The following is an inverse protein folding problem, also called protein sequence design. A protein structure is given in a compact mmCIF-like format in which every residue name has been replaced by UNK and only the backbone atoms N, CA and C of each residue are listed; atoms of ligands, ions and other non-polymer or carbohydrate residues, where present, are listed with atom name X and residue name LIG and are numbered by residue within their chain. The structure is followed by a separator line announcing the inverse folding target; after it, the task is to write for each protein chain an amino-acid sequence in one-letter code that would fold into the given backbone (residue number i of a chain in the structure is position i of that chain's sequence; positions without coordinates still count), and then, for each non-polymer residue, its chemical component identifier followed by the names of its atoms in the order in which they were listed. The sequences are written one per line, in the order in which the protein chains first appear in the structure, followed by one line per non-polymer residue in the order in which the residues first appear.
data_IF_868491292961
#
_entry.id   IF_868491292961
#
_cell.length_a   1.000
_cell.length_b   1.000
_cell.length_c   1.000
_cell.angle_alpha   90.00
_cell.angle_beta   90.00
_cell.angle_gamma   90.00
#
_symmetry.space_group_name_H-M   'P 1'
#
loop_
_entity.id
_entity.type
_entity.pdbx_description
1 polymer ?
#
# COMPACT_ATOMS: atom_id res chain seq x y z
N UNK A 1 17.73 37.81 5.32
CA UNK A 1 16.45 37.27 5.49
C UNK A 1 17.76 35.48 4.93
N UNK A 2 18.83 35.07 5.19
CA UNK A 2 19.61 34.35 5.50
C UNK A 2 18.79 32.92 5.87
N UNK A 3 18.64 32.41 4.15
CA UNK A 3 18.30 30.47 5.09
C UNK A 3 18.95 29.95 5.52
N UNK A 4 19.53 30.37 6.58
CA UNK A 4 20.64 29.31 7.70
C UNK A 4 19.78 27.67 7.41
N UNK A 5 20.60 27.14 6.42
CA UNK A 5 20.06 25.47 6.54
C UNK A 5 20.76 25.03 7.55
N UNK A 6 19.30 24.20 8.06
CA UNK A 6 19.73 23.38 9.16
C UNK A 6 20.63 22.28 9.28
N UNK A 7 21.73 22.42 8.21
CA UNK A 7 22.71 21.64 7.32
C UNK A 7 23.61 22.05 8.07
N UNK A 8 23.91 23.59 8.26
CA UNK A 8 25.16 24.26 8.59
C UNK A 8 24.71 24.64 10.18
N UNK A 9 24.28 23.91 10.72
CA UNK A 9 23.94 23.80 12.35
C UNK A 9 24.43 22.12 12.31
N UNK A 10 25.50 22.44 13.10
CA UNK A 10 26.04 20.88 13.63
C UNK A 10 25.00 20.54 14.78
N UNK A 11 24.70 20.68 15.46
CA UNK A 11 23.26 20.45 16.70
C UNK A 11 22.05 19.82 15.78
N UNK A 12 21.71 20.34 14.83
CA UNK A 12 20.40 19.69 14.20
C UNK A 12 20.93 18.56 13.05
N UNK A 13 22.47 18.53 12.78
CA UNK A 13 22.43 17.29 12.36
C UNK A 13 22.72 15.95 13.13
N UNK A 14 23.21 16.46 14.11
CA UNK A 14 23.61 15.31 15.64
C UNK A 14 22.16 14.90 15.85
N UNK A 15 21.15 15.77 16.47
CA UNK A 15 19.52 15.21 16.74
C UNK A 15 18.98 14.27 15.41
N UNK A 16 18.76 15.33 14.16
CA UNK A 16 18.24 14.57 12.91
C UNK A 16 19.18 12.95 13.02
N UNK A 17 20.50 12.45 13.20
CA UNK A 17 21.45 11.58 12.91
C UNK A 17 20.79 10.39 14.14
N UNK A 18 20.97 11.04 15.62
CA UNK A 18 19.98 10.22 16.53
C UNK A 18 18.83 10.09 16.30
N UNK A 19 17.61 10.57 16.02
CA UNK A 19 16.95 10.20 15.69
C UNK A 19 16.68 9.08 14.75
N UNK A 20 17.17 9.67 13.73
CA UNK A 20 17.30 8.32 12.34
C UNK A 20 17.93 7.07 12.87
N UNK A 21 18.61 7.22 14.25
CA UNK A 21 19.28 5.83 14.66
C UNK A 21 18.47 5.19 15.47
N UNK A 22 18.01 5.66 15.99
CA UNK A 22 16.63 5.36 17.44
C UNK A 22 15.57 4.54 16.03
N UNK A 23 14.95 5.10 15.17
CA UNK A 23 13.78 4.72 14.72
C UNK A 23 14.86 3.35 13.54
N UNK A 24 16.02 3.26 13.38
CA UNK A 24 16.51 2.33 12.57
C UNK A 24 16.60 0.86 13.37
N UNK A 25 17.00 1.35 14.63
CA UNK A 25 17.15 0.31 15.30
C UNK A 25 15.87 -0.23 16.16
N UNK A 26 14.42 0.47 16.10
CA UNK A 26 13.50 -0.05 16.38
C UNK A 26 12.85 -0.78 15.14
N UNK A 27 13.13 -0.51 14.04
CA UNK A 27 12.63 -1.09 12.49
C UNK A 27 13.74 -2.31 12.85
N UNK A 28 15.06 -2.57 13.28
CA UNK A 28 15.43 -3.75 12.85
C UNK A 28 15.21 -4.68 14.13
N UNK A 29 14.75 -4.30 15.63
CA UNK A 29 14.23 -5.09 16.60
C UNK A 29 13.27 -5.22 16.45
N UNK A 30 11.98 -4.55 15.64
CA UNK A 30 11.05 -4.96 15.27
C UNK A 30 11.32 -6.29 13.90
N UNK A 31 11.55 -6.23 12.89
CA UNK A 31 12.27 -7.17 11.89
C UNK A 31 13.04 -8.59 12.67
N UNK A 32 13.86 -8.38 13.52
CA UNK A 32 14.42 -9.59 14.31
C UNK A 32 13.26 -9.85 15.16
N UNK A 33 12.52 -9.54 15.80
CA UNK A 33 11.20 -9.96 16.85
C UNK A 33 10.48 -10.74 15.93
N UNK A 34 9.94 -10.64 14.61
CA UNK A 34 9.05 -11.13 13.76
C UNK A 34 9.46 -11.69 12.60
N UNK A 35 10.28 -13.10 13.02
CA UNK A 35 10.58 -13.71 11.86
C UNK A 35 9.43 -14.24 10.59
N UNK A 36 8.05 -14.04 10.92
CA UNK A 36 6.79 -14.16 9.87
C UNK A 36 7.55 -12.87 8.95
N UNK A 37 7.73 -12.03 9.19
CA UNK A 37 8.23 -11.17 8.12
C UNK A 37 8.89 -11.46 7.48
N UNK A 38 9.84 -12.01 7.73
CA UNK A 38 11.37 -12.35 6.67
C UNK A 38 10.69 -13.88 5.81
N UNK A 39 10.04 -14.79 6.42
CA UNK A 39 9.21 -15.74 5.77
C UNK A 39 8.60 -14.89 4.73
N UNK A 40 7.26 -14.32 4.84
CA UNK A 40 6.15 -13.43 3.91
C UNK A 40 7.27 -13.34 2.95
N UNK A 41 8.15 -12.18 2.85
CA UNK A 41 9.06 -11.54 1.86
C UNK A 41 9.46 -12.38 1.53
N UNK A 42 10.36 -13.73 2.23
CA UNK A 42 11.00 -14.77 1.00
C UNK A 42 10.03 -15.40 0.14
N UNK A 43 9.21 -15.67 0.60
CA UNK A 43 7.84 -16.31 0.03
C UNK A 43 7.74 -15.79 -1.01
N UNK A 44 7.18 -14.14 -1.32
CA UNK A 44 7.13 -13.14 -2.24
C UNK A 44 7.98 -12.84 -3.26
N UNK A 45 9.63 -12.99 -2.99
CA UNK A 45 10.48 -12.93 -3.48
C UNK A 45 11.10 -14.84 -4.24
N UNK A 46 10.33 -15.26 -3.95
CA UNK A 46 10.40 -16.85 -4.90
C UNK A 46 9.54 -16.88 -5.95
N UNK A 47 8.34 -16.10 -5.08
CA UNK A 47 7.42 -15.87 -6.38
C UNK A 47 7.39 -15.01 -7.74
N UNK A 48 8.48 -13.30 -7.50
CA UNK A 48 8.52 -13.20 -8.18
C UNK A 48 9.69 -13.93 -9.42
N UNK A 49 10.53 -14.77 -8.20
CA UNK A 49 11.79 -14.84 -9.23
C UNK A 49 11.39 -16.43 -10.22
N UNK A 50 10.48 -16.80 -9.91
CA UNK A 50 9.51 -17.88 -10.99
C UNK A 50 8.76 -17.33 -11.84
N UNK A 51 8.04 -16.23 -11.49
CA UNK A 51 7.03 -15.94 -12.90
C UNK A 51 7.66 -14.34 -13.57
N UNK A 52 8.66 -13.67 -12.85
CA UNK A 52 9.52 -12.79 -13.79
C UNK A 52 8.28 -11.95 -14.38
N UNK A 53 7.46 -11.25 -13.44
CA UNK A 53 6.12 -10.73 -14.07
C UNK A 53 7.17 -9.00 -14.71
N UNK A 54 6.48 -8.38 -15.65
CA UNK A 54 6.88 -7.55 -16.16
C UNK A 54 6.97 -6.12 -15.29
N UNK A 55 5.63 -6.09 -14.52
CA UNK A 55 5.36 -5.35 -13.65
C UNK A 55 5.25 -5.79 -11.94
N UNK A 56 6.24 -5.53 -11.21
CA UNK A 56 6.70 -6.35 -9.81
C UNK A 56 5.76 -5.37 -9.00
N UNK A 57 5.35 -4.43 -9.36
CA UNK A 57 4.02 -3.19 -8.78
C UNK A 57 2.78 -4.28 -8.39
N UNK A 58 2.34 -4.52 -9.47
CA UNK A 58 0.74 -5.41 -9.70
C UNK A 58 0.80 -6.12 -8.99
N UNK A 59 2.44 -7.33 -9.21
CA UNK A 59 2.22 -8.49 -8.56
C UNK A 59 2.78 -8.56 -7.17
N UNK A 60 2.80 -7.44 -6.67
CA UNK A 60 3.02 -7.35 -5.47
C UNK A 60 1.58 -7.38 -4.50
N UNK A 61 0.81 -6.36 -5.34
CA UNK A 61 -0.53 -5.87 -5.03
C UNK A 61 -1.53 -7.05 -5.06
N UNK A 62 -1.21 -7.87 -6.14
CA UNK A 62 -2.21 -9.42 -6.04
C UNK A 62 -1.39 -10.51 -5.28
N UNK A 63 -0.23 -10.36 -5.01
CA UNK A 63 0.26 -11.24 -3.83
C UNK A 63 -0.25 -10.68 -2.56
N UNK A 64 -0.62 -9.53 -2.45
CA UNK A 64 -1.17 -8.96 -0.56
C UNK A 64 -2.03 -8.82 -0.54
N UNK A 65 -2.91 -9.26 -1.76
CA UNK A 65 -4.24 -8.84 -1.85
C UNK A 65 -5.02 -10.12 -1.18
N UNK A 66 -4.62 -10.96 -1.50
CA UNK A 66 -4.60 -12.85 -0.81
C UNK A 66 -4.36 -12.61 1.02
N UNK A 67 -4.12 -11.57 1.37
CA UNK A 67 -3.88 -11.12 2.80
C UNK A 67 -4.34 -10.50 3.39
N UNK A 68 -5.76 -9.97 2.84
CA UNK A 68 -6.48 -8.62 3.28
C UNK A 68 -7.72 -9.68 3.77
N UNK A 69 -8.35 -9.96 5.16
CA UNK A 69 -8.79 -9.59 6.04
C UNK A 69 -10.56 -9.51 5.02
N UNK A 70 -11.24 -10.09 4.31
CA UNK A 70 -12.32 -9.87 3.90
C UNK A 70 -12.95 -8.52 4.74
N UNK A 71 -12.86 -7.47 4.64
CA UNK A 71 -13.87 -6.63 5.46
C UNK A 71 -14.17 -5.87 4.94
N UNK A 72 -14.57 -6.44 3.45
CA UNK A 72 -15.26 -5.02 2.31
C UNK A 72 -16.33 -5.90 1.79
N UNK A 73 -17.44 -7.30 2.31
CA UNK A 73 -19.05 -7.40 2.42
C UNK A 73 -20.12 -5.73 2.39
N UNK A 74 -19.91 -4.71 2.92
CA UNK A 74 -21.06 -4.31 3.61
C UNK A 74 -21.31 -3.11 2.70
N UNK A 75 -20.67 -3.09 1.13
CA UNK A 75 -20.79 -1.57 0.28
C UNK A 75 -20.98 -1.60 -0.72
N UNK A 76 -22.05 -2.81 -1.05
CA UNK A 76 -22.57 -2.62 -2.44
C UNK A 76 -23.80 -2.89 -2.00
N UNK A 77 -24.89 -1.88 -2.04
CA UNK A 77 -26.02 -1.74 -2.83
C UNK A 77 -26.90 -0.34 -2.54
N UNK A 78 -26.26 0.52 -3.31
CA UNK A 78 -26.94 1.83 -3.88
C UNK A 78 -26.45 2.63 -4.71
N UNK A 79 -27.11 3.12 -5.92
CA UNK A 79 -27.04 4.13 -7.30
C UNK A 79 -27.33 2.77 -7.96
N UNK A 80 -28.26 1.96 -8.40
CA UNK A 80 -28.79 2.16 -9.43
C UNK A 80 -30.22 2.00 -9.68
N UNK A 81 -30.76 3.47 -9.93
CA UNK A 81 -32.34 3.90 -10.59
C UNK A 81 -32.19 5.25 -11.08
N UNK A 82 -32.15 5.12 -12.38
CA UNK A 82 -31.80 6.60 -12.81
C UNK A 82 -31.92 6.91 -14.49
N UNK A 83 -32.14 5.89 -15.30
CA UNK A 83 -32.33 6.02 -16.97
C UNK A 83 -33.55 5.65 -17.31
N UNK A 84 -35.32 5.92 -17.29
CA UNK A 84 -35.86 5.33 -17.88
C UNK A 84 -36.33 5.74 -19.47
N UNK A 85 -35.66 4.99 -20.92
CA UNK A 85 -35.56 5.51 -21.62
C UNK A 85 -37.46 5.53 -22.62
N UNK A 86 -37.76 6.46 -22.91
CA UNK A 86 -39.43 6.66 -23.53
C UNK A 86 -39.04 6.94 -25.02
N UNK A 87 -39.20 5.92 -25.25
CA UNK A 87 -38.95 4.99 -26.78
C UNK A 87 -40.40 4.68 -26.89
N UNK A 88 -41.12 5.62 -27.84
CA UNK A 88 -42.47 5.26 -28.71
C UNK A 88 -42.97 3.42 -28.97
N UNK A 89 -43.91 3.69 -29.46
CA UNK A 89 -45.13 2.74 -30.19
C UNK A 89 -46.64 2.17 -29.34
N UNK A 90 -47.59 3.08 -29.59
CA UNK A 90 -48.39 2.32 -30.45
C UNK A 90 -49.01 1.18 -30.02
N UNK A 91 -50.26 1.11 -30.77
CA UNK A 91 -51.34 0.01 -30.62
C UNK A 91 -52.19 -0.25 -29.55
N UNK A 92 -53.42 0.22 -29.70
CA UNK A 92 -54.93 -0.04 -30.49
C UNK A 92 -56.01 -0.67 -29.53
N UNK A 93 -56.44 -0.37 -28.98
CA UNK A 93 -57.97 -0.93 -29.10
C UNK A 93 -59.27 -0.02 -28.77
#
# INVERSE_FOLDING_TARGET
MDRETWEDDQEGWSMYLDKKAELKEEQHAYVTAHPELKHLVSDFLQHIIVRKPDDVYQAAKDYFAQFREDEDEDEAEDEAEGNETNGTGTTAQ
#
